data_IF_173726637162
#
_entry.id   IF_173726637162
#
_cell.length_a   1.000
_cell.length_b   1.000
_cell.length_c   1.000
_cell.angle_alpha   90.00
_cell.angle_beta   90.00
_cell.angle_gamma   90.00
#
_symmetry.space_group_name_H-M   'P 1'
#
loop_
_entity.id
_entity.type
_entity.pdbx_description
1 polymer ?
#
# COMPACT_ATOMS: atom_id res chain seq x y z
N UNK A 1 -1.80 12.03 27.08
CA UNK A 1 -1.29 12.50 27.60
C UNK A 1 0.13 12.87 27.24
N UNK A 2 0.96 12.21 27.43
CA UNK A 2 2.70 12.59 26.70
C UNK A 2 2.91 12.04 25.53
N UNK A 3 2.18 10.82 25.11
CA UNK A 3 2.06 10.52 23.95
C UNK A 3 1.36 11.25 22.84
N UNK A 4 0.18 11.64 23.33
CA UNK A 4 -0.64 12.81 22.55
C UNK A 4 0.35 14.10 21.83
N UNK A 5 1.13 14.27 22.78
CA UNK A 5 1.80 15.78 22.30
C UNK A 5 3.06 15.08 21.45
N UNK A 6 3.40 13.90 21.20
CA UNK A 6 4.42 13.14 20.56
C UNK A 6 3.83 12.74 19.30
N UNK A 7 2.47 12.23 19.17
CA UNK A 7 2.19 11.59 17.95
C UNK A 7 1.47 13.20 16.70
N UNK A 8 2.07 14.19 17.32
CA UNK A 8 1.53 15.41 16.62
C UNK A 8 2.85 15.34 15.67
N UNK A 9 4.07 14.80 16.48
CA UNK A 9 5.56 15.16 15.30
C UNK A 9 5.79 14.53 14.61
N UNK A 10 5.39 13.22 14.45
CA UNK A 10 5.84 12.24 14.45
C UNK A 10 5.14 11.63 12.86
N UNK A 11 5.75 10.64 11.37
CA UNK A 11 5.02 10.17 10.84
C UNK A 11 4.45 9.09 10.95
N UNK A 12 2.52 8.39 10.85
CA UNK A 12 2.12 7.03 11.58
C UNK A 12 2.03 6.27 10.32
N UNK A 13 2.64 5.39 10.47
CA UNK A 13 2.47 4.32 9.11
C UNK A 13 2.10 2.85 9.37
N UNK A 14 0.84 2.71 9.91
CA UNK A 14 0.39 1.37 10.81
C UNK A 14 0.74 0.38 9.35
N UNK A 15 0.89 -1.06 9.81
CA UNK A 15 0.68 -1.78 8.95
C UNK A 15 -0.78 -2.94 9.00
N UNK A 16 -1.27 -2.88 8.26
CA UNK A 16 -2.73 -3.66 8.05
C UNK A 16 -3.01 -4.77 7.35
N UNK A 17 -3.18 -5.79 7.98
CA UNK A 17 -3.68 -7.40 7.30
C UNK A 17 -4.84 -7.69 6.50
N UNK A 18 -4.89 -7.68 5.74
CA UNK A 18 -6.29 -7.34 5.28
C UNK A 18 -6.98 -9.44 5.18
N UNK A 19 -6.14 -9.94 5.67
CA UNK A 19 -6.43 -11.74 6.32
C UNK A 19 -7.67 -11.19 7.71
N UNK A 20 -6.91 -9.87 8.34
CA UNK A 20 -7.46 -9.89 9.77
C UNK A 20 -8.96 -9.18 9.17
N UNK A 21 -10.24 -10.15 10.09
CA UNK A 21 -11.51 -9.41 10.12
C UNK A 21 -12.12 -7.97 9.97
N UNK A 22 -11.18 -7.66 11.51
CA UNK A 22 -11.64 -6.56 11.67
C UNK A 22 -10.67 -5.23 11.06
N UNK A 23 -10.04 -5.66 9.70
CA UNK A 23 -9.09 -5.04 8.86
C UNK A 23 -9.63 -3.23 8.67
N UNK A 24 -10.98 -3.66 7.95
CA UNK A 24 -11.22 -2.51 8.01
C UNK A 24 -11.93 -1.59 8.98
N UNK A 25 -12.27 -1.86 9.90
CA UNK A 25 -12.64 -1.38 11.32
C UNK A 25 -11.10 -0.54 12.16
N UNK A 26 -10.37 -1.64 12.18
CA UNK A 26 -8.73 -0.91 12.47
C UNK A 26 -8.37 0.21 11.30
N UNK A 27 -9.00 0.30 10.45
CA UNK A 27 -8.70 1.36 9.43
C UNK A 27 -8.92 2.71 9.55
N UNK A 28 -10.66 2.26 9.85
CA UNK A 28 -11.34 3.82 10.24
C UNK A 28 -10.88 4.40 11.75
N UNK A 29 -10.77 3.12 12.63
CA UNK A 29 -10.00 3.93 13.95
C UNK A 29 -9.19 4.32 13.62
N UNK A 30 -7.83 4.53 13.05
CA UNK A 30 -6.51 4.76 12.62
C UNK A 30 -7.01 6.06 12.21
N UNK A 31 -7.87 6.74 11.33
CA UNK A 31 -8.28 7.40 10.45
C UNK A 31 -8.58 8.28 11.64
N UNK A 32 -9.42 8.11 11.93
CA UNK A 32 -10.21 9.03 13.58
C UNK A 32 -9.05 9.56 14.52
N UNK A 33 -8.40 8.85 14.60
CA UNK A 33 -7.76 8.81 16.08
C UNK A 33 -6.64 9.41 15.75
N UNK A 34 -5.05 9.13 14.47
CA UNK A 34 -4.42 9.68 14.49
C UNK A 34 -3.88 10.29 13.33
N UNK A 35 -4.95 9.50 12.02
CA UNK A 35 -4.72 10.42 10.56
C UNK A 35 -3.17 9.90 10.05
N UNK A 36 -3.40 8.74 9.66
CA UNK A 36 -1.44 7.85 9.21
C UNK A 36 -1.43 8.59 8.47
N UNK A 37 0.04 9.00 7.68
CA UNK A 37 0.45 9.75 6.67
C UNK A 37 0.62 8.34 5.67
N UNK A 38 0.33 7.28 5.91
CA UNK A 38 0.05 6.02 5.17
C UNK A 38 -0.32 4.69 5.98
N UNK A 39 -1.04 3.91 4.97
CA UNK A 39 -0.82 2.32 5.68
C UNK A 39 -0.32 1.68 4.82
N UNK A 40 0.80 0.71 5.42
CA UNK A 40 1.10 -0.38 4.61
C UNK A 40 0.02 -1.36 4.84
N UNK A 41 -0.16 -2.07 2.92
CA UNK A 41 -1.60 -2.88 3.31
C UNK A 41 -0.83 -4.31 2.88
N UNK A 42 -0.95 -5.42 2.99
CA UNK A 42 -0.61 -6.05 3.37
C UNK A 42 -1.86 -7.28 2.96
N UNK A 43 -2.02 -7.57 2.09
CA UNK A 43 -2.84 -9.26 1.40
C UNK A 43 -2.50 -10.73 0.82
N UNK A 44 -2.46 -11.94 1.39
CA UNK A 44 -1.95 -12.86 0.45
C UNK A 44 -2.63 -13.21 -0.64
N UNK A 45 -3.92 -13.53 -0.36
CA UNK A 45 -5.04 -13.58 -1.64
C UNK A 45 -5.43 -12.84 -2.90
N UNK A 46 -4.75 -13.37 -3.47
CA UNK A 46 -4.63 -12.29 -4.64
C UNK A 46 -6.74 -12.17 -5.13
N UNK A 47 -7.73 -12.87 -4.61
CA UNK A 47 -8.93 -12.73 -4.43
C UNK A 47 -10.11 -11.72 -3.58
N UNK A 48 -8.76 -11.45 -2.25
CA UNK A 48 -9.16 -10.81 -1.75
C UNK A 48 -10.40 -9.50 -2.06
N UNK A 49 -11.50 -8.92 -1.77
CA UNK A 49 -12.04 -7.85 -2.47
C UNK A 49 -11.88 -6.84 -1.51
N UNK A 50 -11.39 -7.03 -0.56
CA UNK A 50 -10.87 -5.67 -0.31
C UNK A 50 -9.87 -4.61 -0.19
N UNK A 51 -8.94 -4.89 -0.85
CA UNK A 51 -8.36 -3.91 -1.81
C UNK A 51 -8.52 -2.89 -2.48
N UNK A 52 -9.78 -3.11 -3.49
CA UNK A 52 -10.44 -2.04 -3.84
C UNK A 52 -11.16 -1.18 -2.74
N UNK A 53 -11.84 -1.82 -1.97
CA UNK A 53 -12.78 -0.94 -0.87
C UNK A 53 -11.53 -0.14 0.05
N UNK A 54 -10.39 -0.66 0.49
CA UNK A 54 -9.66 0.00 0.91
C UNK A 54 -8.76 1.25 0.32
N UNK A 55 -8.65 1.33 -1.46
CA UNK A 55 -8.21 2.59 -2.10
C UNK A 55 -9.56 3.45 -1.83
N UNK A 56 -10.81 3.40 -1.89
CA UNK A 56 -11.67 4.03 -1.91
C UNK A 56 -12.07 4.77 -0.20
N UNK A 57 -11.54 3.69 0.72
CA UNK A 57 -11.52 4.56 2.06
C UNK A 57 -10.66 5.13 2.17
N UNK A 58 -9.45 5.06 2.07
CA UNK A 58 -8.37 6.23 1.80
C UNK A 58 -8.11 7.21 1.42
N UNK A 59 -9.07 7.35 -0.38
CA UNK A 59 -8.74 8.71 -1.22
C UNK A 59 -9.00 9.39 -0.50
N UNK A 60 -7.95 10.35 -0.75
CA UNK A 60 -7.80 11.58 -0.19
C UNK A 60 -7.43 11.73 1.13
N UNK A 61 -6.68 10.73 2.33
CA UNK A 61 -6.93 10.65 3.53
C UNK A 61 -6.12 10.19 3.81
N UNK A 62 -5.50 9.25 3.00
CA UNK A 62 -4.10 8.41 3.81
C UNK A 62 -3.64 8.08 2.00
N UNK A 63 -2.02 7.52 2.27
CA UNK A 63 -1.48 7.43 0.95
C UNK A 63 -1.58 5.65 1.63
N UNK A 64 -1.38 4.70 -0.01
CA UNK A 64 -1.12 3.32 0.41
C UNK A 64 -0.04 2.95 -0.16
N UNK A 65 0.54 2.21 0.79
CA UNK A 65 1.88 1.36 0.47
C UNK A 65 1.61 0.15 0.40
N UNK A 66 2.32 -0.56 -0.69
CA UNK A 66 2.41 -1.93 -0.68
C UNK A 66 3.49 -2.44 -1.01
N UNK A 67 4.00 -3.62 -0.39
CA UNK A 67 5.61 -4.09 -0.33
C UNK A 67 5.33 -5.40 -1.33
N UNK A 68 6.39 -5.13 -2.37
CA UNK A 68 6.26 -6.28 -3.68
C UNK A 68 7.38 -7.38 -3.21
N UNK A 69 8.17 -7.11 -1.99
CA UNK A 69 9.09 -8.20 -2.15
C UNK A 69 8.81 -9.81 -1.91
N UNK A 70 7.19 -10.34 -1.57
CA UNK A 70 6.86 -10.96 -1.28
C UNK A 70 5.86 -11.37 -1.97
N UNK A 71 4.85 -12.61 -2.33
CA UNK A 71 3.57 -12.83 -3.56
C UNK A 71 2.66 -12.49 -2.05
N UNK A 72 3.18 -13.02 -0.90
CA UNK A 72 2.37 -12.79 0.05
C UNK A 72 1.98 -11.62 0.48
N UNK A 73 3.04 -10.84 0.29
CA UNK A 73 2.40 -9.40 1.10
C UNK A 73 1.52 -8.78 0.26
N UNK A 74 1.57 -8.84 -1.35
CA UNK A 74 0.81 -8.23 -2.00
C UNK A 74 -0.17 -8.88 -3.04
N UNK A 75 -0.72 -10.14 -2.74
CA UNK A 75 -2.02 -10.49 -3.75
C UNK A 75 -1.17 -11.07 -4.58
N UNK A 76 0.25 -11.86 -4.35
CA UNK A 76 1.08 -12.15 -6.12
C UNK A 76 1.30 -11.07 -6.49
N UNK A 77 0.93 -10.04 -6.62
CA UNK A 77 1.54 -8.76 -7.95
C UNK A 77 3.03 -8.28 -6.78
N UNK A 78 4.11 -9.17 -6.89
CA UNK A 78 5.44 -9.25 -6.78
C UNK A 78 6.83 -8.70 -7.84
N UNK A 79 7.64 -8.41 -7.23
CA UNK A 79 8.81 -8.02 -7.73
C UNK A 79 9.09 -9.25 -8.79
N UNK A 80 8.82 -10.51 -8.45
CA UNK A 80 8.88 -11.54 -9.44
C UNK A 80 8.15 -11.30 -10.66
N UNK A 81 6.93 -11.58 -10.01
CA UNK A 81 5.95 -10.73 -11.67
C UNK A 81 6.22 -9.70 -12.58
N UNK A 82 6.84 -8.59 -11.76
CA UNK A 82 6.85 -7.40 -12.32
C UNK A 82 8.01 -7.79 -13.75
N UNK A 83 9.32 -8.54 -13.33
CA UNK A 83 10.30 -8.81 -14.21
C UNK A 83 9.53 -9.22 -15.29
N UNK A 84 8.72 -9.70 -15.32
CA UNK A 84 7.69 -10.51 -16.56
C UNK A 84 7.10 -9.72 -16.95
N UNK A 85 6.20 -9.17 -16.38
CA UNK A 85 4.95 -8.26 -16.73
C UNK A 85 4.63 -7.57 -15.59
N UNK A 86 5.61 -6.23 -15.47
CA UNK A 86 5.28 -5.19 -14.52
C UNK A 86 3.83 -4.28 -14.73
N UNK A 87 3.37 -4.53 -15.37
CA UNK A 87 1.87 -3.90 -15.90
C UNK A 87 0.89 -4.79 -14.92
N UNK A 88 0.75 -6.15 -14.59
CA UNK A 88 0.26 -6.72 -13.44
C UNK A 88 0.78 -6.95 -12.11
N UNK A 89 2.20 -6.40 -12.36
CA UNK A 89 2.58 -6.40 -10.82
C UNK A 89 2.53 -4.38 -10.65
N UNK A 90 3.39 -3.91 -10.17
CA UNK A 90 3.20 -2.42 -10.34
C UNK A 90 1.95 -1.66 -10.77
N UNK A 91 1.59 -1.85 -12.09
CA UNK A 91 1.20 -1.11 -12.63
C UNK A 91 -0.74 -1.63 -11.82
N UNK A 92 -1.19 -2.62 -11.55
CA UNK A 92 -1.78 -3.08 -10.97
C UNK A 92 -1.74 -2.96 -9.26
N UNK A 93 -0.92 -2.64 -8.80
CA UNK A 93 -0.77 -1.96 -7.54
C UNK A 93 -0.99 -0.60 -7.47
N UNK A 94 -0.66 0.55 -8.54
CA UNK A 94 -1.03 1.77 -8.79
C UNK A 94 -2.51 2.20 -8.96
N UNK A 95 -2.46 1.44 -10.21
CA UNK A 95 -3.88 2.20 -11.03
C UNK A 95 -5.34 1.29 -10.67
N UNK A 96 -5.05 0.34 -10.14
CA UNK A 96 -5.84 -0.30 -9.52
C UNK A 96 -6.11 -0.36 -7.97
N UNK A 97 -5.31 -0.18 -6.98
CA UNK A 97 -5.21 -0.60 -5.84
C UNK A 97 -4.63 0.68 -5.30
N UNK A 98 -4.31 2.02 -6.34
CA UNK A 98 -4.21 3.50 -5.63
C UNK A 98 -2.71 3.87 -4.74
N UNK A 99 -1.77 2.48 -4.81
CA UNK A 99 -0.91 2.17 -4.43
C UNK A 99 0.02 3.54 -4.75
N UNK A 100 0.57 4.43 -3.61
CA UNK A 100 1.92 5.72 -3.91
C UNK A 100 3.00 5.58 -3.16
N UNK A 101 3.16 4.21 -2.89
CA UNK A 101 4.55 4.06 -1.84
C UNK A 101 4.61 2.60 -2.35
N UNK A 102 5.65 2.10 -3.19
CA UNK A 102 5.81 0.29 -3.51
C UNK A 102 7.37 -0.13 -2.49
N UNK A 103 7.63 -0.40 -1.88
CA UNK A 103 8.65 -1.17 -1.38
C UNK A 103 8.95 -2.18 -2.01
N UNK A 104 10.33 -1.96 -2.82
CA UNK A 104 11.04 -2.99 -4.02
C UNK A 104 12.25 -3.23 -3.86
N UNK A 105 12.86 -4.58 -3.80
CA UNK A 105 14.17 -4.76 -3.99
C UNK A 105 14.72 -4.72 -5.44
N UNK A 106 13.69 -4.41 -6.09
CA UNK A 106 14.36 -3.77 -8.03
C UNK A 106 14.11 -2.23 -7.85
N UNK A 107 14.58 -1.61 -7.05
CA UNK A 107 14.13 -0.07 -7.18
C UNK A 107 14.59 0.62 -8.80
N UNK A 108 15.43 0.05 -9.42
CA UNK A 108 16.20 0.49 -10.64
C UNK A 108 15.37 0.29 -11.48
N UNK A 109 14.40 -0.82 -11.75
CA UNK A 109 13.98 -1.23 -12.42
C UNK A 109 12.36 -0.85 -12.29
N UNK A 110 11.76 -0.65 -11.06
CA UNK A 110 10.71 -0.20 -10.74
C UNK A 110 10.82 1.48 -11.31
N UNK A 111 12.00 2.44 -11.16
CA UNK A 111 11.84 3.54 -11.35
C UNK A 111 11.88 3.91 -13.12
N UNK A 112 12.56 3.14 -13.94
CA UNK A 112 12.46 2.44 -15.24
C UNK A 112 10.86 2.43 -15.87
N UNK A 113 10.79 1.46 -14.84
CA UNK A 113 8.95 1.50 -15.69
C UNK A 113 8.03 2.80 -15.26
N UNK A 114 8.21 3.19 -14.31
CA UNK A 114 7.43 4.20 -13.43
C UNK A 114 7.70 5.08 -14.99
N UNK A 115 8.89 5.76 -15.13
CA UNK A 115 9.60 6.70 -16.18
C UNK A 115 8.70 7.04 -17.35
N UNK A 116 9.00 5.61 -18.00
CA UNK A 116 8.38 4.84 -18.92
C UNK A 116 6.81 5.14 -19.10
N UNK A 117 6.12 5.09 -17.31
CA UNK A 117 4.35 5.51 -18.02
C UNK A 117 4.11 7.19 -17.62
N UNK A 118 5.61 7.50 -17.35
CA UNK A 118 5.22 8.47 -16.91
C UNK A 118 4.81 9.57 -15.63
N UNK A 119 4.89 7.91 -14.65
CA UNK A 119 4.65 8.36 -13.45
C UNK A 119 5.48 8.86 -12.55
N UNK A 120 6.89 9.33 -13.05
CA UNK A 120 7.67 9.54 -12.20
C UNK A 120 8.96 10.00 -13.20
N UNK A 121 9.39 11.64 -12.50
CA UNK A 121 10.45 11.87 -13.04
C UNK A 121 11.76 11.67 -13.18
#
# INVERSE_FOLDING_TARGET
REFGSYLDKVLYMPVIDLGNKEAEKIITDYLKELRPAAFEIIYSDPKNPLPPKIKQLLFKKSLIWYNTLWGSLAGNHDDNLALTDPEKSYGYLIEQLGARILQTDQPAYLLDYLRKKGWHN
#
